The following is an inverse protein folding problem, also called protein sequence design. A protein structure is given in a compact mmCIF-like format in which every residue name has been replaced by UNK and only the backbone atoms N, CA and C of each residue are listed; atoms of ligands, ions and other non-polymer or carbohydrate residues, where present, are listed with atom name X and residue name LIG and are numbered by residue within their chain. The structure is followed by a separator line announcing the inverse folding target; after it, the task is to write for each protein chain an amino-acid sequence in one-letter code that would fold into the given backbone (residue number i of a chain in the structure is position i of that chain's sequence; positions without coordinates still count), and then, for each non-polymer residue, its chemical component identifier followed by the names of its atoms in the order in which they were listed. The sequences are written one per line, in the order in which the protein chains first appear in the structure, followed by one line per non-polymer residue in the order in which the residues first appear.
data_IF_772155284581
#
_entry.id   IF_772155284581
#
_cell.length_a   1.000
_cell.length_b   1.000
_cell.length_c   1.000
_cell.angle_alpha   90.00
_cell.angle_beta   90.00
_cell.angle_gamma   90.00
#
_symmetry.space_group_name_H-M   'P 1'
#
loop_
_entity.id
_entity.type
_entity.pdbx_description
1 polymer ?
#
# COMPACT_ATOMS: atom_id res chain seq x y z
N UNK A 1 10.23 -27.51 -12.54
CA UNK A 1 11.05 -26.88 -11.49
C UNK A 1 10.49 -25.33 -11.58
N UNK A 2 9.49 -24.63 -10.59
CA UNK A 2 9.59 -23.14 -10.78
C UNK A 2 10.32 -22.33 -9.70
N UNK A 3 11.48 -21.60 -9.84
CA UNK A 3 12.21 -20.90 -9.42
C UNK A 3 11.19 -19.91 -8.67
N UNK A 4 10.59 -19.57 -7.45
CA UNK A 4 10.42 -18.33 -7.06
C UNK A 4 11.10 -17.80 -5.86
N UNK A 5 11.89 -16.92 -6.89
CA UNK A 5 12.81 -15.77 -6.85
C UNK A 5 12.15 -14.79 -5.73
N UNK A 6 11.39 -15.14 -4.33
CA UNK A 6 11.12 -14.12 -3.84
C UNK A 6 12.40 -12.62 -3.40
N UNK A 7 11.75 -11.66 -3.92
CA UNK A 7 12.93 -10.56 -3.93
C UNK A 7 12.61 -9.97 -2.25
N UNK A 8 13.85 -9.88 -1.66
CA UNK A 8 14.16 -9.86 -0.20
C UNK A 8 14.69 -8.31 -0.26
N UNK A 9 13.41 -7.46 0.73
CA UNK A 9 14.15 -5.82 1.06
C UNK A 9 14.13 -5.99 2.42
N UNK A 10 14.82 -5.33 3.26
CA UNK A 10 15.00 -4.91 4.26
C UNK A 10 14.64 -3.60 4.89
N UNK A 11 13.79 -3.36 5.46
CA UNK A 11 13.35 -2.07 6.14
C UNK A 11 13.93 -1.33 7.47
N UNK A 12 14.16 -0.43 7.49
CA UNK A 12 14.98 0.13 8.96
C UNK A 12 13.98 1.24 9.75
N UNK A 13 13.18 0.52 10.15
CA UNK A 13 12.24 0.92 11.18
C UNK A 13 12.88 1.64 12.58
N UNK A 14 12.11 2.73 13.19
CA UNK A 14 12.79 3.29 14.42
C UNK A 14 12.08 2.74 15.47
N UNK A 15 12.35 1.98 16.77
CA UNK A 15 12.50 1.20 17.61
C UNK A 15 10.94 1.22 18.17
N UNK A 16 10.48 1.84 18.40
CA UNK A 16 9.10 2.44 18.47
C UNK A 16 8.38 1.87 17.76
N UNK A 17 8.55 2.21 16.35
CA UNK A 17 7.37 2.15 15.15
C UNK A 17 7.30 0.45 14.96
N UNK A 18 8.93 -0.15 15.46
CA UNK A 18 8.92 -1.72 14.99
C UNK A 18 8.04 -2.36 16.03
N UNK A 19 8.08 -1.92 17.41
CA UNK A 19 7.23 -2.53 18.65
C UNK A 19 5.72 -2.22 18.24
N UNK A 20 5.33 -1.07 17.70
CA UNK A 20 4.16 -0.88 17.15
C UNK A 20 3.71 -1.86 15.82
N UNK A 21 3.92 -2.04 15.38
CA UNK A 21 3.97 -2.88 14.51
C UNK A 21 3.82 -4.70 14.85
N UNK A 22 4.56 -4.53 15.37
CA UNK A 22 4.85 -6.34 16.05
C UNK A 22 3.69 -6.56 17.08
N UNK A 23 3.42 -5.70 17.68
CA UNK A 23 2.19 -5.47 18.54
C UNK A 23 0.90 -5.57 18.07
N UNK A 24 0.59 -5.16 16.89
CA UNK A 24 -0.64 -4.76 15.95
C UNK A 24 -0.87 -6.38 15.08
N UNK A 25 0.51 -6.77 14.55
CA UNK A 25 0.43 -7.70 13.84
C UNK A 25 0.02 -8.99 15.12
N UNK A 26 0.13 -9.53 16.09
CA UNK A 26 0.07 -9.99 17.38
C UNK A 26 -1.68 -10.36 17.53
N UNK A 27 -1.72 -8.75 17.92
CA UNK A 27 -3.34 -8.57 17.72
C UNK A 27 -4.44 -8.77 16.36
N UNK A 28 -3.82 -8.87 15.17
CA UNK A 28 -4.53 -9.65 14.27
C UNK A 28 -4.65 -10.98 13.78
N UNK A 29 -3.78 -11.86 14.83
CA UNK A 29 -3.26 -13.00 14.48
C UNK A 29 -2.55 -12.96 13.07
N UNK A 30 -1.54 -12.39 12.92
CA UNK A 30 -0.60 -12.18 11.53
C UNK A 30 1.06 -12.36 11.61
N UNK A 31 1.47 -12.56 11.11
CA UNK A 31 2.86 -12.70 11.12
C UNK A 31 3.63 -10.93 11.00
N UNK A 32 3.92 -10.48 11.17
CA UNK A 32 4.61 -9.05 10.69
C UNK A 32 5.02 -8.81 9.44
N UNK A 33 5.45 -9.49 8.72
CA UNK A 33 5.29 -9.89 6.98
C UNK A 33 4.54 -9.55 6.79
N UNK A 34 3.53 -10.44 6.78
CA UNK A 34 1.92 -10.49 6.31
C UNK A 34 0.86 -9.08 6.66
N UNK A 35 1.44 -8.23 7.93
CA UNK A 35 0.81 -7.47 8.03
C UNK A 35 1.42 -6.09 7.23
N UNK A 36 2.66 -6.25 6.92
CA UNK A 36 3.40 -4.94 5.97
C UNK A 36 3.00 -5.18 4.93
N UNK A 37 3.05 -6.21 4.42
CA UNK A 37 2.54 -6.98 3.07
C UNK A 37 1.25 -6.13 2.94
N UNK A 38 0.17 -6.37 3.85
CA UNK A 38 -1.07 -5.95 3.69
C UNK A 38 -1.12 -4.47 3.69
N UNK A 39 -0.64 -3.68 4.43
CA UNK A 39 -0.36 -2.03 5.21
C UNK A 39 0.11 -1.88 3.22
N UNK A 40 1.12 -2.43 2.65
CA UNK A 40 1.93 -2.05 1.32
C UNK A 40 0.85 -1.84 0.07
N UNK A 41 0.10 -3.05 0.33
CA UNK A 41 -0.98 -3.35 -0.81
C UNK A 41 -2.28 -2.56 -0.69
N UNK A 42 -2.22 -2.22 0.35
CA UNK A 42 -3.43 -1.05 0.64
C UNK A 42 -3.19 0.54 0.34
N UNK A 43 -2.16 0.23 0.92
CA UNK A 43 -1.19 1.98 0.26
C UNK A 43 -1.19 2.40 -1.50
N UNK A 44 -1.06 1.21 -2.02
CA UNK A 44 -0.76 1.23 -3.49
C UNK A 44 -2.31 1.06 -3.82
N UNK A 45 -3.21 -0.08 -3.44
CA UNK A 45 -4.35 0.31 -3.87
C UNK A 45 -5.24 1.60 -4.07
N UNK A 46 -5.38 2.38 -2.97
CA UNK A 46 -5.78 3.67 -2.56
C UNK A 46 -5.00 4.82 -3.29
N UNK A 47 -3.69 4.90 -3.71
CA UNK A 47 -2.88 5.42 -4.71
C UNK A 47 -4.05 5.32 -5.77
N UNK A 48 -3.51 4.40 -6.41
CA UNK A 48 -4.41 3.94 -7.93
C UNK A 48 -5.46 4.41 -7.92
N UNK A 49 -6.50 4.50 -6.81
CA UNK A 49 -7.89 4.69 -6.55
C UNK A 49 -7.87 6.50 -6.73
N UNK A 50 -7.36 6.72 -6.00
CA UNK A 50 -6.75 8.36 -6.30
C UNK A 50 -6.21 9.05 -7.49
N UNK A 51 -5.49 8.32 -7.72
CA UNK A 51 -5.31 8.88 -9.55
C UNK A 51 -5.83 8.30 -10.34
N UNK A 52 -6.54 7.32 -10.40
CA UNK A 52 -7.47 7.23 -11.62
C UNK A 52 -9.00 8.21 -11.24
N UNK A 53 -9.03 8.72 -10.08
CA UNK A 53 -10.06 9.28 -9.74
C UNK A 53 -9.88 11.08 -10.36
N UNK A 54 -8.64 11.42 -10.24
CA UNK A 54 -8.03 12.77 -10.80
C UNK A 54 -7.61 12.48 -11.93
N UNK A 55 -7.79 11.42 -12.74
CA UNK A 55 -7.83 11.56 -14.23
C UNK A 55 -9.32 12.07 -14.92
N UNK A 56 -10.15 11.39 -14.40
CA UNK A 56 -11.64 11.53 -14.48
C UNK A 56 -12.00 12.25 -14.50
N UNK A 57 -11.72 13.51 -12.74
CA UNK A 57 -11.77 14.52 -12.61
C UNK A 57 -11.17 15.71 -13.62
N UNK A 58 -10.19 15.55 -13.76
CA UNK A 58 -9.59 16.36 -15.16
C UNK A 58 -10.37 16.39 -16.60
N UNK A 59 -10.75 14.79 -17.02
CA UNK A 59 -11.13 15.22 -18.21
C UNK A 59 -12.60 15.63 -18.19
N UNK A 60 -13.43 15.16 -17.08
CA UNK A 60 -14.84 15.97 -16.93
C UNK A 60 -14.94 17.46 -17.11
N UNK A 61 -14.01 18.29 -16.08
CA UNK A 61 -13.62 19.24 -16.24
C UNK A 61 -12.92 20.11 -17.74
N UNK A 62 -12.36 18.86 -18.39
CA UNK A 62 -11.93 19.64 -19.78
C UNK A 62 -13.52 19.82 -20.82
N UNK A 63 -14.23 18.62 -20.39
CA UNK A 63 -15.59 18.65 -21.38
C UNK A 63 -16.60 20.11 -20.92
N UNK A 64 -17.01 19.83 -19.53
CA UNK A 64 -17.72 21.27 -19.18
C UNK A 64 -16.87 22.26 -19.21
N UNK A 65 -15.36 22.53 -19.75
CA UNK A 65 -15.00 24.27 -19.85
C UNK A 65 -14.80 24.22 -21.37
N UNK A 66 -15.34 23.12 -21.99
CA UNK A 66 -15.45 23.50 -23.89
C UNK A 66 -16.66 23.56 -24.32
N UNK A 67 -17.88 24.09 -23.42
CA UNK A 67 -18.68 24.29 -23.71
C UNK A 67 -19.07 25.77 -23.65
#
# INVERSE_FOLDING_TARGET
MHDSSEIQFTLRLPTELHAQLVNLANAEHLSLQSLLVAIASEAVAKRNTEARQDVMDHWNESNRSSS
#
